data_IF_028458733420
#
_entry.id   IF_028458733420
#
_cell.length_a   1.000
_cell.length_b   1.000
_cell.length_c   1.000
_cell.angle_alpha   90.00
_cell.angle_beta   90.00
_cell.angle_gamma   90.00
#
_symmetry.space_group_name_H-M   'P 1'
#
loop_
_entity.id
_entity.type
_entity.pdbx_description
1 polymer ?
#
# COMPACT_ATOMS: atom_id res chain seq x y z
N UNK A 1 21.58 25.59 6.20
CA UNK A 1 22.16 25.01 5.11
C UNK A 1 22.54 23.19 4.83
N UNK A 2 21.06 22.93 4.88
CA UNK A 2 21.31 21.38 4.79
C UNK A 2 20.75 20.90 3.36
N UNK A 3 20.22 21.65 1.98
CA UNK A 3 18.99 21.53 1.30
C UNK A 3 19.99 21.09 -0.08
N UNK A 4 21.29 21.35 -0.60
CA UNK A 4 21.32 20.90 -1.74
C UNK A 4 22.06 19.30 -1.55
N UNK A 5 23.18 19.27 -0.99
CA UNK A 5 23.98 17.78 -0.86
C UNK A 5 22.93 16.81 -0.35
N UNK A 6 21.90 16.92 0.10
CA UNK A 6 21.19 15.86 0.65
C UNK A 6 20.00 15.96 -0.33
N UNK A 7 19.66 16.84 -1.45
CA UNK A 7 18.78 16.87 -2.70
C UNK A 7 19.67 15.69 -3.06
N UNK A 8 20.91 16.15 -3.67
CA UNK A 8 21.27 15.23 -4.68
C UNK A 8 21.87 13.83 -4.25
N UNK A 9 21.93 13.10 -3.01
CA UNK A 9 22.44 12.37 -2.69
C UNK A 9 20.93 11.36 -2.73
N UNK A 10 19.92 12.11 -2.21
CA UNK A 10 18.59 11.54 -2.31
C UNK A 10 18.25 11.14 -4.38
N UNK A 11 18.57 12.39 -4.96
CA UNK A 11 18.40 11.74 -5.97
C UNK A 11 19.30 11.11 -6.75
N UNK A 12 20.39 10.47 -6.34
CA UNK A 12 21.58 9.39 -6.95
C UNK A 12 20.83 8.01 -5.92
N UNK A 13 20.30 8.46 -4.89
CA UNK A 13 19.63 6.55 -4.84
C UNK A 13 18.22 6.52 -5.29
N UNK A 14 17.69 7.36 -5.63
CA UNK A 14 16.34 7.24 -6.31
C UNK A 14 16.81 6.88 -7.47
N UNK A 15 17.62 7.43 -8.29
CA UNK A 15 18.50 6.98 -9.51
C UNK A 15 18.49 5.43 -9.69
N UNK A 16 19.90 4.89 -8.68
CA UNK A 16 20.34 3.80 -8.39
C UNK A 16 19.36 2.77 -8.38
N UNK A 17 17.98 3.44 -6.99
CA UNK A 17 16.56 2.16 -7.01
C UNK A 17 15.67 1.77 -8.49
N UNK A 18 15.61 3.00 -9.31
CA UNK A 18 14.97 3.11 -10.56
C UNK A 18 15.77 2.20 -11.36
N UNK A 19 16.75 2.35 -11.62
CA UNK A 19 17.92 1.12 -12.48
C UNK A 19 17.78 -0.27 -12.09
N UNK A 20 17.29 -0.49 -10.91
CA UNK A 20 17.46 -1.74 -10.40
C UNK A 20 16.44 -2.90 -11.18
N UNK A 21 16.71 -3.79 -11.67
CA UNK A 21 16.20 -4.92 -12.21
C UNK A 21 14.61 -5.18 -11.38
N UNK A 22 14.47 -5.53 -9.90
CA UNK A 22 13.82 -5.66 -9.51
C UNK A 22 12.75 -4.71 -9.09
N UNK A 23 12.61 -3.30 -8.76
CA UNK A 23 11.72 -2.10 -8.86
C UNK A 23 11.48 -2.65 -10.38
N UNK A 24 12.22 -2.04 -11.57
CA UNK A 24 11.77 -2.22 -13.23
C UNK A 24 10.37 -3.27 -13.04
N UNK A 25 10.70 -4.91 -12.29
CA UNK A 25 10.01 -5.95 -12.44
C UNK A 25 8.56 -5.46 -11.79
N UNK A 26 8.80 -4.75 -10.76
CA UNK A 26 7.47 -4.48 -9.48
C UNK A 26 7.06 -3.63 -10.83
N UNK A 27 7.29 -2.35 -11.37
CA UNK A 27 6.85 -1.36 -12.09
C UNK A 27 5.74 -2.15 -13.15
N UNK A 28 6.68 -3.03 -14.29
CA UNK A 28 6.25 -3.94 -15.22
C UNK A 28 4.77 -4.64 -14.93
N UNK A 29 5.01 -4.98 -13.60
CA UNK A 29 3.50 -5.82 -13.09
C UNK A 29 2.64 -5.10 -12.47
N UNK A 30 2.54 -3.59 -12.34
CA UNK A 30 1.77 -2.87 -12.25
C UNK A 30 0.90 -2.66 -13.44
N UNK A 31 1.53 -2.26 -14.45
CA UNK A 31 1.16 -2.27 -15.85
C UNK A 31 0.55 -3.25 -16.47
N UNK A 32 0.82 -4.49 -15.95
CA UNK A 32 0.08 -5.72 -16.90
C UNK A 32 -0.92 -6.23 -15.83
N UNK A 33 -1.19 -5.25 -14.55
CA UNK A 33 -2.11 -5.71 -13.67
C UNK A 33 -3.30 -4.46 -13.32
N UNK A 34 -2.94 -3.51 -14.05
CA UNK A 34 -3.86 -2.22 -14.30
C UNK A 34 -5.16 -2.57 -14.31
N UNK A 35 -5.64 -3.27 -15.02
CA UNK A 35 -7.44 -3.32 -15.44
C UNK A 35 -7.18 -4.37 -13.86
N UNK A 36 -7.24 -5.37 -13.54
CA UNK A 36 -7.49 -5.55 -11.71
C UNK A 36 -7.58 -4.57 -11.08
N UNK A 37 -6.29 -4.08 -10.70
CA UNK A 37 -6.03 -2.74 -9.86
C UNK A 37 -7.07 -1.64 -9.75
N UNK A 38 -7.40 -0.98 -10.97
CA UNK A 38 -8.60 -0.44 -11.57
C UNK A 38 -10.17 -0.93 -11.21
N UNK A 39 -9.98 -2.35 -11.27
CA UNK A 39 -11.39 -3.28 -10.65
C UNK A 39 -11.73 -2.79 -9.15
N UNK A 40 -10.45 -3.39 -8.64
CA UNK A 40 -10.73 -3.43 -6.87
C UNK A 40 -10.90 -1.81 -6.74
N UNK A 41 -9.95 -0.67 -6.80
CA UNK A 41 -9.97 0.77 -6.78
C UNK A 41 -11.99 0.86 -7.17
N UNK A 42 -12.59 0.70 -8.39
CA UNK A 42 -13.88 0.65 -8.44
C UNK A 42 -14.96 0.19 -7.43
N UNK A 43 -14.48 -1.08 -6.93
CA UNK A 43 -15.28 -1.93 -6.05
C UNK A 43 -15.07 -1.20 -5.20
N UNK A 44 -14.18 -0.80 -4.19
CA UNK A 44 -13.91 -0.39 -2.88
C UNK A 44 -14.47 1.04 -2.81
N UNK A 45 -14.46 1.88 -3.92
CA UNK A 45 -15.25 3.18 -4.12
C UNK A 45 -16.62 3.02 -4.06
N UNK A 46 -17.63 2.10 -4.79
CA UNK A 46 -18.70 2.12 -4.40
C UNK A 46 -19.50 1.36 -2.93
N UNK A 47 -18.66 1.12 -2.02
CA UNK A 47 -19.22 0.33 -0.55
C UNK A 47 -19.20 2.18 0.22
N UNK A 48 -20.15 2.83 0.55
CA UNK A 48 -20.46 3.75 1.24
C UNK A 48 -19.25 3.66 2.52
N UNK A 49 -18.45 4.37 3.07
CA UNK A 49 -17.74 4.89 3.85
C UNK A 49 -17.71 6.21 4.58
N UNK A 50 -18.92 6.84 4.84
CA UNK A 50 -19.23 7.99 5.45
C UNK A 50 -18.78 8.17 6.79
N UNK A 51 -17.82 9.34 7.24
CA UNK A 51 -17.45 9.31 8.84
C UNK A 51 -18.25 8.67 9.69
N UNK A 52 -17.84 7.66 10.51
CA UNK A 52 -18.06 6.56 11.27
C UNK A 52 -18.65 5.11 10.67
N UNK A 53 -18.75 5.56 9.33
CA UNK A 53 -19.71 4.41 8.79
C UNK A 53 -18.77 3.99 7.53
N UNK A 54 -17.14 3.63 8.23
CA UNK A 54 -16.20 2.59 7.20
C UNK A 54 -16.60 1.05 7.40
N UNK A 55 -17.47 0.59 8.43
CA UNK A 55 -17.15 -0.97 8.44
C UNK A 55 -17.21 -2.01 7.30
N UNK A 56 -17.85 -1.77 7.18
CA UNK A 56 -18.62 -2.10 5.55
C UNK A 56 -17.25 -2.32 4.61
N UNK A 57 -16.63 -1.04 4.43
CA UNK A 57 -15.25 -1.22 3.70
C UNK A 57 -14.14 -1.37 3.96
N UNK A 58 -14.05 -1.28 5.37
CA UNK A 58 -12.40 -1.97 6.41
C UNK A 58 -12.76 -4.00 6.03
N UNK A 59 -14.28 -4.07 5.94
CA UNK A 59 -14.18 -5.51 5.49
C UNK A 59 -13.94 -5.83 4.92
N UNK A 60 -14.43 -5.57 3.46
CA UNK A 60 -13.72 -5.67 2.26
C UNK A 60 -12.47 -6.03 1.91
N UNK A 61 -11.67 -4.51 2.32
CA UNK A 61 -10.09 -4.20 2.79
C UNK A 61 -9.42 -5.59 3.17
N UNK A 62 -10.21 -5.69 4.26
CA UNK A 62 -9.50 -7.21 4.85
C UNK A 62 -9.23 -8.91 4.29
N UNK A 63 -10.56 -8.27 3.42
CA UNK A 63 -10.63 -9.38 2.84
C UNK A 63 -9.65 -9.56 1.73
N UNK A 64 -9.66 -8.74 0.88
CA UNK A 64 -8.60 -8.29 0.06
C UNK A 64 -6.74 -8.26 -0.08
N UNK A 65 -6.63 -8.22 1.66
CA UNK A 65 -5.32 -8.43 2.20
C UNK A 65 -5.52 -9.55 2.40
N UNK A 66 -6.00 -10.72 2.66
CA UNK A 66 -6.14 -12.03 2.97
C UNK A 66 -5.92 -12.56 1.46
N UNK A 67 -6.65 -11.81 0.62
CA UNK A 67 -6.03 -12.83 -0.78
C UNK A 67 -4.96 -13.09 -1.38
N UNK A 68 -4.59 -11.32 -1.45
CA UNK A 68 -2.94 -10.90 -1.56
C UNK A 68 -1.46 -11.41 -0.72
N UNK A 69 -2.00 -11.98 0.19
CA UNK A 69 -1.36 -12.94 1.14
C UNK A 69 -0.59 -12.27 2.27
N UNK A 70 -0.93 -10.96 2.71
CA UNK A 70 -0.81 -10.50 4.00
C UNK A 70 -1.09 -11.61 5.10
N UNK A 71 -0.05 -11.62 6.34
CA UNK A 71 -0.34 -12.31 7.61
C UNK A 71 -1.15 -11.20 8.17
N UNK A 72 -1.38 -11.45 9.78
CA UNK A 72 -1.68 -10.94 10.66
C UNK A 72 -3.23 -9.96 10.37
N UNK A 73 -4.43 -10.36 9.74
CA UNK A 73 -4.69 -9.74 8.97
C UNK A 73 -6.56 -9.32 10.32
N UNK A 74 -6.37 -8.47 10.62
CA UNK A 74 -7.14 -8.03 11.90
C UNK A 74 -7.44 -6.47 11.47
N UNK A 75 -9.18 -6.47 12.11
CA UNK A 75 -9.64 -5.28 12.22
C UNK A 75 -9.55 -4.42 13.98
N UNK A 76 -9.28 -3.42 13.97
CA UNK A 76 -9.16 -3.15 15.67
C UNK A 76 -10.28 -2.71 15.98
N UNK A 77 -10.57 -2.69 16.92
CA UNK A 77 -12.13 -1.95 17.79
C UNK A 77 -12.77 -0.30 17.11
N UNK A 78 -11.81 0.54 16.68
CA UNK A 78 -11.62 1.69 15.91
C UNK A 78 -11.99 1.50 14.61
N UNK A 79 -11.98 0.14 13.84
CA UNK A 79 -12.21 -0.21 12.57
C UNK A 79 -10.72 0.01 11.34
N UNK A 80 -9.87 0.40 12.18
CA UNK A 80 -8.75 0.27 11.45
C UNK A 80 -8.02 -1.24 11.05
N UNK A 81 -7.99 -1.26 9.26
CA UNK A 81 -7.08 -2.65 9.04
C UNK A 81 -5.60 -2.86 8.79
N UNK A 82 -5.21 -4.06 9.51
CA UNK A 82 -3.89 -3.96 9.52
C UNK A 82 -3.45 -5.19 8.99
N UNK A 83 -2.44 -5.88 8.33
CA UNK A 83 -1.88 -6.59 7.59
C UNK A 83 -0.46 -6.08 7.52
N UNK A 84 0.52 -7.44 7.85
CA UNK A 84 1.77 -7.55 7.20
C UNK A 84 2.31 -8.39 6.44
N UNK A 85 3.30 -7.91 5.68
CA UNK A 85 4.10 -8.88 5.01
C UNK A 85 5.11 -9.15 5.58
N UNK A 86 5.57 -10.41 5.87
CA UNK A 86 7.18 -10.70 6.37
C UNK A 86 8.51 -10.51 5.46
N UNK A 87 9.43 -9.36 5.95
CA UNK A 87 10.33 -8.88 5.40
C UNK A 87 11.64 -9.44 6.15
N UNK A 88 12.57 -9.17 5.52
CA UNK A 88 14.31 -9.65 6.30
C UNK A 88 14.55 -8.35 7.04
N UNK A 89 15.42 -8.58 8.17
CA UNK A 89 15.63 -7.70 8.95
C UNK A 89 14.62 -7.27 10.21
N UNK A 90 15.06 -6.27 10.76
CA UNK A 90 14.34 -6.21 12.63
C UNK A 90 13.84 -4.85 12.73
N UNK A 91 13.66 -3.68 11.21
CA UNK A 91 12.36 -3.06 11.23
C UNK A 91 11.58 -2.98 10.17
N UNK A 92 10.52 -2.29 10.01
CA UNK A 92 9.10 -2.17 9.77
C UNK A 92 9.28 -0.67 8.77
N UNK A 93 8.60 -1.25 7.55
CA UNK A 93 7.77 -0.40 6.58
C UNK A 93 6.38 -0.29 6.96
N UNK A 94 5.81 1.11 7.36
CA UNK A 94 4.26 1.11 7.26
C UNK A 94 3.96 2.09 6.09
N UNK A 95 3.02 1.73 5.22
CA UNK A 95 1.93 2.37 4.71
C UNK A 95 0.75 2.22 4.66
N UNK A 96 0.10 3.75 5.10
CA UNK A 96 -1.02 4.03 5.52
C UNK A 96 -1.82 4.90 4.86
N UNK A 97 -3.04 4.70 5.01
CA UNK A 97 -4.04 5.67 3.80
C UNK A 97 -5.04 5.90 4.94
N UNK A 98 -5.84 6.97 4.41
CA UNK A 98 -7.28 6.88 5.04
C UNK A 98 -8.55 5.95 3.94
N UNK A 99 -9.44 5.09 4.56
CA UNK A 99 -10.32 5.11 3.53
C UNK A 99 -11.70 5.80 3.79
N UNK A 100 -12.02 6.66 4.38
CA UNK A 100 -13.52 7.51 4.64
C UNK A 100 -13.17 8.41 3.72
N UNK A 101 -14.54 8.74 3.00
CA UNK A 101 -15.19 9.68 2.02
C UNK A 101 -16.10 11.06 2.49
#
# INVERSE_FOLDING_TARGET
MKNAAGKEIMQREVARLAASPEVRSAFNWFRANEPQLLHWQMEMARIPAPPFGESARGAWLAERFREVGLDDVRIDDVGNVFGTHPGFGSRYVSLSAHIDT
#
